data_IF_898051255054
#
_entry.id   IF_898051255054
#
_cell.length_a   1.000
_cell.length_b   1.000
_cell.length_c   1.000
_cell.angle_alpha   90.00
_cell.angle_beta   90.00
_cell.angle_gamma   90.00
#
_symmetry.space_group_name_H-M   'P 1'
#
loop_
_entity.id
_entity.type
_entity.pdbx_description
1 polymer ?
#
# COMPACT_ATOMS: atom_id res chain seq x y z
N UNK A 1 0.66 11.97 11.56
CA UNK A 1 0.99 11.25 11.08
C UNK A 1 0.35 10.72 9.37
N UNK A 2 1.13 11.16 8.11
CA UNK A 2 0.57 10.79 7.11
C UNK A 2 0.46 9.18 6.61
N UNK A 3 -0.25 8.75 5.91
CA UNK A 3 -0.15 7.44 5.85
C UNK A 3 0.65 6.95 4.29
N UNK A 4 1.59 6.37 4.09
CA UNK A 4 2.41 5.30 3.23
C UNK A 4 1.49 4.69 1.74
N UNK A 5 1.82 5.13 0.58
CA UNK A 5 1.28 4.54 -0.51
C UNK A 5 2.03 3.30 -0.41
N UNK A 6 1.65 2.41 -0.54
CA UNK A 6 1.66 0.97 -1.48
C UNK A 6 0.98 0.75 -2.54
N UNK A 7 1.82 0.10 -3.66
CA UNK A 7 0.97 -0.31 -4.67
C UNK A 7 0.97 -1.57 -4.63
N UNK A 8 0.01 -2.34 -5.40
CA UNK A 8 -0.23 -4.04 -4.76
C UNK A 8 0.51 -4.51 -5.90
N UNK A 9 1.30 -5.45 -5.06
CA UNK A 9 2.34 -6.95 -4.87
C UNK A 9 3.63 -5.90 -5.44
N UNK A 10 3.76 -4.65 -5.21
CA UNK A 10 4.89 -4.21 -4.79
C UNK A 10 5.75 -3.99 -3.40
N UNK A 11 6.86 -4.26 -2.95
CA UNK A 11 7.07 -3.96 -1.69
C UNK A 11 7.13 -2.28 -1.52
N UNK A 12 6.59 -2.76 -0.13
CA UNK A 12 6.80 -1.01 0.82
C UNK A 12 6.86 -1.02 1.94
N UNK A 13 7.78 0.15 2.16
CA UNK A 13 8.24 0.38 4.03
C UNK A 13 7.76 1.27 4.63
N UNK A 14 6.99 0.75 5.85
CA UNK A 14 6.45 1.72 7.03
C UNK A 14 7.66 2.01 8.21
N UNK A 15 7.63 3.11 7.98
CA UNK A 15 8.84 3.91 8.37
C UNK A 15 8.60 3.58 10.03
N UNK A 16 9.71 3.35 11.00
CA UNK A 16 9.67 3.24 12.63
C UNK A 16 11.14 3.63 12.69
N UNK A 17 11.21 4.75 12.98
CA UNK A 17 12.74 4.80 13.96
C UNK A 17 12.68 5.26 14.90
N UNK A 18 13.44 4.77 15.81
CA UNK A 18 13.17 5.26 17.32
C UNK A 18 14.37 5.89 17.59
N UNK A 19 14.22 6.95 18.44
CA UNK A 19 15.44 7.62 18.78
C UNK A 19 16.09 7.02 19.90
N UNK A 20 15.43 5.90 20.73
CA UNK A 20 15.78 5.12 22.24
C UNK A 20 16.18 4.38 21.78
N UNK A 21 17.86 4.16 22.71
CA UNK A 21 19.15 3.13 22.78
C UNK A 21 18.07 2.17 23.70
N UNK A 22 17.79 0.95 23.06
CA UNK A 22 17.13 0.16 23.07
C UNK A 22 18.46 -1.41 23.84
N UNK A 23 18.74 -1.05 25.41
CA UNK A 23 19.94 -1.79 25.67
C UNK A 23 19.26 -3.15 26.80
N UNK A 24 19.88 -4.21 26.65
CA UNK A 24 19.42 -5.74 27.39
C UNK A 24 18.74 -6.36 26.27
N UNK A 25 17.79 -6.96 26.78
CA UNK A 25 16.78 -8.08 26.46
C UNK A 25 16.05 -7.28 26.05
N UNK A 26 15.44 -7.58 24.72
CA UNK A 26 14.15 -7.03 24.32
C UNK A 26 13.33 -7.33 23.14
N UNK A 27 11.96 -7.82 22.74
CA UNK A 27 11.42 -8.35 21.45
C UNK A 27 10.26 -7.24 20.85
N UNK A 28 10.26 -7.09 19.44
CA UNK A 28 9.52 -6.09 18.77
C UNK A 28 8.53 -6.74 18.33
N UNK A 29 7.15 -6.04 17.99
CA UNK A 29 6.19 -7.15 17.42
C UNK A 29 5.50 -5.84 16.46
N UNK A 30 5.19 -6.04 15.36
CA UNK A 30 4.59 -5.36 14.17
C UNK A 30 3.41 -5.81 14.25
N UNK A 31 2.08 -5.18 14.56
CA UNK A 31 0.68 -5.45 14.60
C UNK A 31 0.10 -4.84 13.10
N UNK A 32 -0.81 -5.84 12.69
CA UNK A 32 -1.59 -5.83 11.80
C UNK A 32 -2.94 -4.76 12.18
N UNK A 33 -3.53 -4.08 12.87
CA UNK A 33 -4.45 -4.07 13.74
C UNK A 33 -4.32 -4.61 15.40
N UNK A 34 -4.91 -5.99 15.42
CA UNK A 34 -4.56 -6.94 16.57
C UNK A 34 -4.20 -7.85 16.15
N UNK A 35 -3.63 -7.98 14.91
CA UNK A 35 -2.59 -9.07 14.61
C UNK A 35 -1.33 -8.99 14.56
N UNK A 36 -0.54 -9.34 15.86
CA UNK A 36 0.60 -9.74 14.53
C UNK A 36 1.38 -10.82 13.81
N UNK A 37 1.91 -9.42 13.03
CA UNK A 37 2.23 -9.68 11.23
C UNK A 37 3.90 -9.85 11.35
N UNK A 38 4.77 -9.47 12.74
CA UNK A 38 6.64 -9.88 12.68
C UNK A 38 6.64 -9.70 14.15
N UNK A 39 7.58 -10.49 14.54
CA UNK A 39 8.15 -10.77 15.72
C UNK A 39 9.64 -10.97 16.16
N UNK A 40 10.10 -9.86 16.20
CA UNK A 40 11.80 -10.57 16.65
C UNK A 40 12.22 -10.01 18.15
N UNK A 41 13.17 -10.69 18.52
CA UNK A 41 13.83 -10.69 19.93
C UNK A 41 15.52 -10.97 19.59
N UNK A 42 15.84 -9.64 20.94
CA UNK A 42 17.30 -9.68 20.74
C UNK A 42 17.81 -10.29 22.23
N UNK A 43 18.81 -10.70 22.47
CA UNK A 43 19.49 -10.83 23.51
C UNK A 43 20.97 -10.44 23.67
N UNK A 44 21.29 -9.41 24.09
CA UNK A 44 22.74 -9.07 24.16
C UNK A 44 23.10 -8.56 22.53
N UNK A 45 22.44 -7.68 22.07
CA UNK A 45 22.17 -7.67 20.45
C UNK A 45 22.29 -8.62 19.90
N UNK A 46 22.16 -9.78 20.16
CA UNK A 46 22.10 -10.97 19.17
C UNK A 46 20.62 -11.14 18.87
N UNK A 47 20.15 -11.57 17.67
CA UNK A 47 18.89 -12.36 16.91
C UNK A 47 18.47 -13.63 17.46
N UNK A 48 17.66 -13.52 18.43
CA UNK A 48 16.79 -15.21 19.03
C UNK A 48 16.32 -15.70 18.04
N UNK A 49 15.82 -15.12 17.01
CA UNK A 49 14.54 -15.59 16.16
C UNK A 49 13.69 -14.44 15.69
N UNK A 50 12.95 -14.68 14.41
CA UNK A 50 12.27 -13.80 13.94
C UNK A 50 10.73 -14.66 13.26
N UNK A 51 9.87 -13.73 13.33
CA UNK A 51 8.80 -14.73 12.78
C UNK A 51 7.76 -13.86 12.22
N UNK A 52 7.17 -14.34 11.10
CA UNK A 52 6.47 -13.43 10.17
C UNK A 52 5.65 -14.57 10.00
N UNK A 53 4.24 -13.33 9.55
CA UNK A 53 3.40 -13.85 8.35
C UNK A 53 3.59 -13.17 7.34
N UNK A 54 3.92 -13.99 6.09
CA UNK A 54 4.07 -13.65 4.88
C UNK A 54 5.52 -12.72 4.84
N UNK A 55 6.59 -12.73 3.82
CA UNK A 55 7.88 -12.20 3.64
C UNK A 55 7.91 -10.57 4.28
N UNK A 56 7.40 -10.69 5.64
CA UNK A 56 8.13 -9.08 6.30
C UNK A 56 9.12 -9.09 7.07
N UNK A 57 9.87 -8.18 6.96
CA UNK A 57 11.28 -8.25 7.31
C UNK A 57 11.64 -6.22 7.67
N UNK A 58 12.34 -6.51 8.68
CA UNK A 58 13.33 -5.33 9.21
C UNK A 58 15.39 -4.98 8.74
N UNK A 59 15.36 -4.00 9.01
CA UNK A 59 16.92 -4.37 8.60
C UNK A 59 17.78 -4.75 9.75
N UNK A 60 19.05 -5.57 9.38
CA UNK A 60 19.37 -6.37 10.10
C UNK A 60 20.31 -6.19 11.41
N UNK A 61 20.19 -4.49 10.93
CA UNK A 61 21.27 -3.71 12.46
C UNK A 61 20.01 -2.45 13.05
N UNK A 62 18.81 -3.00 12.79
CA UNK A 62 17.91 -2.57 13.77
C UNK A 62 18.03 -2.42 15.07
N UNK A 63 18.77 -3.13 15.78
CA UNK A 63 18.90 -2.95 17.28
C UNK A 63 20.09 -2.16 17.52
N UNK A 64 20.91 -1.78 16.37
CA UNK A 64 21.86 -0.86 16.17
C UNK A 64 21.63 0.78 15.96
N UNK A 65 21.06 0.42 14.52
CA UNK A 65 20.38 2.07 14.40
C UNK A 65 19.30 2.26 15.05
N UNK A 66 18.83 2.08 15.75
CA UNK A 66 17.33 2.21 15.88
C UNK A 66 16.06 2.28 14.61
N UNK A 67 16.47 1.65 13.47
CA UNK A 67 15.33 1.70 12.47
C UNK A 67 14.63 0.41 12.45
N UNK A 68 13.45 0.22 13.04
CA UNK A 68 12.43 -0.60 13.47
C UNK A 68 11.11 -0.69 12.11
N UNK A 69 12.01 -0.33 10.47
CA UNK A 69 10.86 -0.06 9.54
C UNK A 69 10.54 -1.36 9.23
N UNK A 70 9.56 -1.53 8.71
CA UNK A 70 8.90 -2.88 7.96
C UNK A 70 8.77 -2.61 6.37
N UNK A 71 9.55 -4.04 6.19
CA UNK A 71 9.27 -3.76 4.65
C UNK A 71 8.54 -5.08 4.61
N UNK A 72 7.13 -4.99 3.60
CA UNK A 72 6.44 -5.83 3.21
C UNK A 72 6.90 -6.45 1.80
N UNK A 73 6.85 -7.51 1.43
CA UNK A 73 7.83 -8.01 0.01
C UNK A 73 6.56 -7.20 -0.98
N UNK A 74 5.19 -7.24 -0.47
CA UNK A 74 4.42 -7.57 -1.34
C UNK A 74 3.22 -6.94 -0.99
N UNK A 75 2.52 -5.60 -1.20
CA UNK A 75 1.10 -5.06 -0.98
C UNK A 75 -0.04 -5.92 -1.26
N UNK A 76 -1.09 -6.58 -0.08
CA UNK A 76 -2.14 -6.74 -0.62
C UNK A 76 -3.13 -5.77 -0.69
N UNK A 77 -4.16 -5.82 -1.41
CA UNK A 77 -5.52 -4.65 -2.03
C UNK A 77 -6.16 -5.05 -0.25
N UNK A 78 -6.78 -5.23 0.59
CA UNK A 78 -6.82 -5.73 1.64
C UNK A 78 -5.97 -4.99 2.83
N UNK A 79 -5.19 -4.12 2.41
CA UNK A 79 -4.35 -3.81 3.70
C UNK A 79 -4.51 -2.31 3.20
N UNK A 80 -5.73 -1.99 2.59
CA UNK A 80 -5.99 -0.37 2.22
C UNK A 80 -6.35 0.07 3.70
N UNK A 81 -6.01 1.31 4.05
CA UNK A 81 -6.50 2.28 5.33
C UNK A 81 -6.62 1.11 6.51
N UNK A 82 -5.24 0.14 6.83
CA UNK A 82 -4.72 -0.28 7.58
C UNK A 82 -3.91 0.07 8.51
N UNK A 83 -4.09 0.17 9.80
CA UNK A 83 -3.02 0.55 10.55
C UNK A 83 -1.60 -0.71 10.66
N UNK A 84 -0.77 -0.06 11.08
CA UNK A 84 0.24 -1.06 11.89
C UNK A 84 1.08 -0.30 12.58
N UNK A 85 1.11 -1.04 13.93
CA UNK A 85 1.60 -0.55 15.08
C UNK A 85 2.66 -1.02 15.08
N UNK A 86 3.95 -1.03 15.67
CA UNK A 86 5.09 -1.20 16.37
C UNK A 86 5.06 -1.40 17.96
N UNK A 87 5.07 -2.28 18.51
CA UNK A 87 5.21 -2.43 20.31
C UNK A 87 6.41 -3.19 20.40
N UNK A 88 6.93 -2.44 21.55
CA UNK A 88 7.96 -2.43 22.45
C UNK A 88 7.75 -3.85 23.33
N UNK A 89 8.44 -4.76 23.30
CA UNK A 89 8.51 -5.72 24.64
C UNK A 89 9.47 -5.67 25.39
N UNK A 90 9.35 -5.27 26.60
CA UNK A 90 10.53 -5.82 27.77
C UNK A 90 10.16 -6.66 28.69
N UNK A 91 10.57 -7.64 29.26
CA UNK A 91 9.58 -8.70 29.54
C UNK A 91 8.92 -8.54 31.04
N UNK A 92 9.08 -7.25 32.05
CA UNK A 92 8.89 -6.75 33.11
C UNK A 92 7.66 -5.57 32.72
N UNK A 93 7.65 -4.78 31.27
CA UNK A 93 7.31 -3.76 31.54
C UNK A 93 5.49 -3.70 30.81
N UNK A 94 4.58 -2.86 31.12
CA UNK A 94 3.56 -3.13 29.90
C UNK A 94 4.32 -3.00 28.67
N UNK A 95 3.55 -3.23 27.29
CA UNK A 95 3.97 -2.97 25.65
C UNK A 95 3.75 -1.83 25.50
N UNK A 96 4.82 -0.69 24.89
CA UNK A 96 4.92 0.57 24.61
C UNK A 96 4.85 0.44 22.87
N UNK A 97 3.76 0.83 22.73
CA UNK A 97 3.92 1.58 21.00
C UNK A 97 4.28 2.44 20.97
N UNK A 98 5.75 2.28 19.72
CA UNK A 98 6.72 3.50 19.30
C UNK A 98 5.71 4.03 18.03
N UNK A 99 5.97 3.27 17.22
CA UNK A 99 4.94 3.54 15.79
C UNK A 99 4.02 3.07 15.48
N UNK A 100 2.40 4.26 15.04
CA UNK A 100 1.80 3.60 14.17
C UNK A 100 1.47 4.29 12.85
N UNK A 101 1.41 3.50 11.71
CA UNK A 101 2.08 4.16 10.66
C UNK A 101 -0.03 3.56 9.67
N UNK A 102 -0.15 4.72 8.99
CA UNK A 102 -1.31 3.53 8.08
C UNK A 102 -0.77 3.98 6.55
N UNK A 103 -1.17 2.81 6.01
CA UNK A 103 -1.01 2.26 4.72
C UNK A 103 -2.44 2.40 4.06
N UNK A 104 -1.82 3.14 2.57
CA UNK A 104 -3.32 3.02 1.51
C UNK A 104 -2.52 2.65 0.31
N UNK A 105 -3.59 1.83 -0.12
CA UNK A 105 -3.34 1.21 -1.06
C UNK A 105 -3.58 1.36 -2.78
N UNK A 106 -3.16 1.43 -3.73
CA UNK A 106 -3.04 1.78 -5.24
C UNK A 106 -2.69 0.64 -6.21
N UNK A 107 -3.05 0.62 -7.06
CA UNK A 107 -2.88 -0.18 -8.52
C UNK A 107 -3.82 -0.55 -8.92
N UNK A 108 -5.31 -0.29 -9.79
CA UNK A 108 -6.16 -1.48 -10.24
C UNK A 108 -7.03 -1.71 -8.64
N UNK A 109 -7.05 -1.25 -7.45
CA UNK A 109 -7.83 -0.67 -6.67
C UNK A 109 -7.47 0.28 -5.70
N UNK A 110 -8.93 0.89 -5.32
CA UNK A 110 -10.01 0.15 -5.34
C UNK A 110 -10.92 0.71 -7.10
N UNK A 111 -11.63 -0.04 -7.04
CA UNK A 111 -12.60 0.36 -8.82
C UNK A 111 -12.06 1.31 -9.09
N UNK A 112 -11.53 1.39 -10.27
CA UNK A 112 -11.02 2.90 -10.80
C UNK A 112 -12.36 3.59 -11.55
N UNK A 113 -12.89 4.91 -11.68
CA UNK A 113 -14.04 4.90 -12.88
C UNK A 113 -12.84 5.68 -14.28
N UNK A 114 -13.92 5.46 -15.30
CA UNK A 114 -13.12 5.83 -16.64
C UNK A 114 -13.99 6.70 -17.56
N UNK A 115 -13.62 7.87 -18.04
CA UNK A 115 -14.58 8.84 -18.81
C UNK A 115 -13.27 9.32 -20.16
N UNK A 116 -14.56 9.96 -20.72
CA UNK A 116 -13.83 9.67 -22.17
C UNK A 116 -14.27 11.36 -22.74
N UNK A 117 -13.22 12.13 -23.32
CA UNK A 117 -13.06 13.73 -23.67
C UNK A 117 -12.61 13.59 -25.32
N UNK A 118 -13.84 14.20 -25.91
CA UNK A 118 -13.47 14.39 -26.86
C UNK A 118 -13.02 15.74 -27.19
N UNK A 119 -11.73 16.07 -28.00
CA UNK A 119 -11.13 17.61 -27.86
C UNK A 119 -10.83 18.41 -26.19
N UNK A 120 -11.06 17.55 -25.37
CA UNK A 120 -10.60 17.53 -23.77
C UNK A 120 -11.90 18.16 -23.47
N UNK A 121 -13.27 18.86 -23.92
CA UNK A 121 -14.56 19.45 -23.75
C UNK A 121 -15.41 18.81 -23.73
N UNK A 122 -15.83 17.81 -24.51
CA UNK A 122 -17.44 17.12 -25.17
C UNK A 122 -17.02 15.36 -24.30
N UNK A 123 -18.23 15.08 -23.64
CA UNK A 123 -18.72 13.56 -23.69
C UNK A 123 -18.57 13.08 -24.71
N UNK A 124 -18.22 11.79 -25.11
CA UNK A 124 -18.96 11.02 -26.70
C UNK A 124 -20.12 11.11 -26.37
N UNK A 125 -20.85 10.43 -27.44
CA UNK A 125 -22.32 10.73 -27.24
C UNK A 125 -22.22 9.19 -26.88
N UNK A 126 -23.89 8.76 -26.56
CA UNK A 126 -24.46 8.06 -25.51
C UNK A 126 -24.39 6.56 -26.69
N UNK A 127 -23.70 5.65 -26.27
CA UNK A 127 -23.66 4.25 -26.69
C UNK A 127 -22.14 4.21 -27.77
N UNK A 128 -21.37 5.49 -27.83
CA UNK A 128 -20.26 5.05 -28.16
C UNK A 128 -18.80 4.59 -27.62
N UNK A 129 -19.36 4.31 -26.42
CA UNK A 129 -18.30 3.80 -25.50
C UNK A 129 -18.90 2.95 -24.81
N UNK A 130 -18.18 1.85 -24.92
CA UNK A 130 -18.33 0.34 -24.14
C UNK A 130 -17.02 -0.07 -23.11
N UNK A 131 -17.28 -0.05 -21.51
CA UNK A 131 -16.20 -0.29 -21.01
C UNK A 131 -16.64 -1.78 -20.16
N UNK A 132 -16.03 -2.39 -20.05
CA UNK A 132 -15.75 -3.43 -19.46
C UNK A 132 -14.99 -3.99 -18.45
N UNK A 133 -15.37 -3.98 -17.06
CA UNK A 133 -14.76 -3.88 -15.93
C UNK A 133 -14.18 -5.80 -15.83
N UNK A 134 -13.25 -6.39 -15.34
CA UNK A 134 -12.72 -7.72 -14.64
C UNK A 134 -12.22 -7.55 -13.90
N UNK A 135 -12.76 -8.59 -13.02
CA UNK A 135 -11.63 -8.94 -11.96
C UNK A 135 -10.89 -9.94 -12.16
N UNK A 136 -9.55 -9.54 -11.66
CA UNK A 136 -8.31 -10.68 -11.95
C UNK A 136 -8.53 -11.50 -10.95
N UNK A 137 -7.72 -12.66 -11.41
CA UNK A 137 -7.88 -13.98 -10.32
C UNK A 137 -7.79 -14.38 -8.86
N UNK A 138 -7.29 -13.20 -8.40
CA UNK A 138 -6.68 -12.83 -7.44
C UNK A 138 -8.21 -12.06 -6.49
N UNK A 139 -9.23 -11.56 -7.29
CA UNK A 139 -10.60 -11.09 -6.66
C UNK A 139 -10.36 -9.57 -6.32
N UNK A 140 -9.05 -9.48 -6.21
CA UNK A 140 -8.65 -8.06 -5.55
C UNK A 140 -8.46 -6.83 -6.33
N UNK A 141 -8.29 -7.14 -7.48
CA UNK A 141 -7.80 -5.76 -8.64
C UNK A 141 -8.99 -6.00 -9.70
N UNK A 142 -8.94 -4.93 -10.31
CA UNK A 142 -9.42 -4.32 -11.21
C UNK A 142 -8.98 -4.31 -12.95
N UNK A 143 -9.18 -5.22 -13.32
CA UNK A 143 -8.83 -4.63 -14.91
C UNK A 143 -10.03 -3.87 -15.81
N UNK A 144 -9.86 -2.57 -16.21
CA UNK A 144 -10.79 -1.77 -16.82
C UNK A 144 -10.67 -1.71 -18.13
N UNK A 145 -11.25 -2.29 -19.35
CA UNK A 145 -10.88 -2.34 -20.19
C UNK A 145 -12.28 -1.04 -21.41
N UNK A 146 -12.22 -0.19 -21.87
CA UNK A 146 -12.95 1.00 -22.29
C UNK A 146 -12.83 0.74 -24.10
N UNK A 147 -13.07 0.90 -24.65
CA UNK A 147 -13.25 1.18 -26.27
C UNK A 147 -14.49 1.99 -26.66
N UNK A 148 -13.68 2.92 -27.14
CA UNK A 148 -14.51 4.01 -27.81
C UNK A 148 -14.50 4.07 -29.44
N UNK A 149 -15.72 4.06 -30.11
CA UNK A 149 -15.78 3.45 -31.08
C UNK A 149 -17.18 5.28 -31.84
N UNK A 150 -16.25 5.82 -32.25
CA UNK A 150 -16.69 7.38 -32.88
C UNK A 150 -15.95 7.08 -34.68
N UNK A 151 -16.52 8.29 -35.29
CA UNK A 151 -16.23 8.69 -36.56
C UNK A 151 -16.03 10.21 -36.55
N UNK A 152 -14.38 10.58 -35.88
CA UNK A 152 -14.37 12.10 -35.88
C UNK A 152 -13.77 12.71 -37.39
N UNK A 153 -13.24 13.86 -37.55
CA UNK A 153 -12.48 14.55 -38.20
C UNK A 153 -11.06 14.07 -37.73
N UNK A 154 -9.95 14.01 -38.73
CA UNK A 154 -8.76 14.33 -38.58
C UNK A 154 -7.77 15.29 -37.14
N UNK A 155 -8.82 16.49 -37.28
CA UNK A 155 -8.29 17.04 -36.75
C UNK A 155 -8.47 16.99 -34.75
N UNK A 156 -9.35 16.09 -34.41
CA UNK A 156 -9.59 16.09 -33.32
C UNK A 156 -9.08 15.43 -32.33
N UNK A 157 -8.71 15.66 -31.15
CA UNK A 157 -8.00 14.75 -30.30
C UNK A 157 -8.87 13.72 -29.55
N UNK A 158 -9.14 12.47 -28.86
CA UNK A 158 -9.58 11.89 -27.69
C UNK A 158 -8.63 11.52 -26.81
N UNK A 159 -9.45 12.26 -25.02
CA UNK A 159 -8.90 11.35 -23.98
C UNK A 159 -9.66 10.60 -23.22
N UNK A 160 -8.63 9.82 -23.27
CA UNK A 160 -8.91 8.79 -22.15
C UNK A 160 -8.61 9.15 -20.50
N UNK A 161 -9.87 9.31 -19.58
CA UNK A 161 -9.21 9.35 -18.50
C UNK A 161 -9.82 8.84 -17.34
N UNK A 162 -8.65 8.09 -16.83
CA UNK A 162 -8.96 7.08 -15.45
C UNK A 162 -8.62 8.00 -13.96
N UNK A 163 -9.72 7.99 -13.18
CA UNK A 163 -9.74 8.61 -12.18
C UNK A 163 -9.79 7.40 -10.63
N UNK A 164 -8.95 7.33 -9.83
CA UNK A 164 -9.02 6.68 -8.70
C UNK A 164 -9.68 7.80 -7.48
N UNK A 165 -10.76 7.94 -7.33
CA UNK A 165 -11.50 8.96 -6.45
C UNK A 165 -10.98 8.73 -5.14
N UNK A 166 -10.80 7.39 -4.53
CA UNK A 166 -10.17 6.99 -3.31
C UNK A 166 -8.39 7.64 -3.01
N UNK A 167 -8.24 8.14 -4.03
CA UNK A 167 -6.76 8.35 -3.78
C UNK A 167 -6.47 9.85 -4.51
N UNK A 168 -7.77 10.51 -5.36
CA UNK A 168 -7.68 12.05 -5.71
C UNK A 168 -6.41 11.63 -6.65
N UNK A 169 -6.57 10.79 -7.23
CA UNK A 169 -5.09 10.79 -8.73
C UNK A 169 -6.23 10.11 -10.36
N UNK A 170 -5.64 11.16 -11.03
CA UNK A 170 -6.41 11.06 -12.53
C UNK A 170 -5.04 10.69 -13.28
N UNK A 171 -5.13 9.96 -14.41
CA UNK A 171 -4.39 9.69 -14.80
C UNK A 171 -4.91 9.75 -16.63
N UNK A 172 -4.45 10.53 -17.70
CA UNK A 172 -4.81 10.98 -19.15
C UNK A 172 -3.95 10.42 -19.93
N UNK A 173 -4.79 9.56 -20.91
CA UNK A 173 -4.27 9.16 -22.44
C UNK A 173 -4.76 9.75 -23.59
N UNK A 174 -3.92 10.88 -24.25
CA UNK A 174 -4.60 10.98 -25.64
C UNK A 174 -4.17 10.29 -26.76
#
# INVERSE_FOLDING_TARGET
>A
PGCVLGIVGRPVILPCVSSVLLTGNFSIEWRKDDKVVFKTAWETNENLGTWSIDPATIPTDAALTGDFSLELSAVHPRDDRTHFSLCFLSGKNPSVQLCSVCLRVAGGYPQPELSWLIDNTQEPPEGSVRTQTDTLPDGHLYNITSRLTISLPKDVSVTCIVENLSMNETLRST
#
